data_IF_945371218566
#
_entry.id   IF_945371218566
#
_cell.length_a   1.000
_cell.length_b   1.000
_cell.length_c   1.000
_cell.angle_alpha   90.00
_cell.angle_beta   90.00
_cell.angle_gamma   90.00
#
_symmetry.space_group_name_H-M   'P 1'
#
loop_
_entity.id
_entity.type
_entity.pdbx_description
1 polymer ?
#
# COMPACT_ATOMS: atom_id res chain seq x y z
N UNK A 1 -7.22 3.17 -3.15
CA UNK A 1 -6.58 1.60 -2.86
C UNK A 1 -7.57 1.29 -1.87
N UNK A 2 -7.28 2.15 -0.48
CA UNK A 2 -7.92 1.76 0.51
C UNK A 2 -9.28 1.22 0.55
N UNK A 3 -10.09 1.69 -0.10
CA UNK A 3 -11.87 1.44 -0.36
C UNK A 3 -11.60 0.60 -0.92
N UNK A 4 -10.83 -0.28 -2.07
CA UNK A 4 -11.18 -1.63 -2.59
C UNK A 4 -10.26 -2.88 -1.33
N UNK A 5 -8.99 -2.59 -0.91
CA UNK A 5 -8.47 -3.27 -0.04
C UNK A 5 -8.76 -3.44 1.25
N UNK A 6 -9.66 -2.29 2.43
CA UNK A 6 -10.37 -2.54 3.26
C UNK A 6 -11.61 -1.69 3.17
N UNK A 7 -13.05 -1.92 2.65
CA UNK A 7 -14.12 -1.08 2.52
C UNK A 7 -14.75 -0.56 4.08
N UNK A 8 -14.50 -1.61 4.64
CA UNK A 8 -14.70 -1.72 6.42
C UNK A 8 -14.17 -1.58 7.29
N UNK A 9 -13.04 -0.75 7.53
CA UNK A 9 -12.24 -1.45 8.52
C UNK A 9 -13.00 -1.45 9.93
N UNK A 10 -12.45 -2.35 10.40
CA UNK A 10 -12.94 -3.02 11.68
C UNK A 10 -12.46 -1.84 13.10
N UNK A 11 -12.47 -1.23 14.30
CA UNK A 11 -12.66 -0.79 15.17
C UNK A 11 -10.97 -0.48 15.31
N UNK A 12 -10.26 -1.38 15.40
CA UNK A 12 -8.69 -1.58 15.83
C UNK A 12 -7.83 -1.76 14.52
N UNK A 13 -8.75 -1.59 13.13
CA UNK A 13 -7.57 -1.95 12.08
C UNK A 13 -5.91 -1.40 11.52
N UNK A 14 -5.35 -2.27 11.49
CA UNK A 14 -4.11 -1.31 11.39
C UNK A 14 -3.56 -1.98 9.81
N UNK A 15 -3.28 -0.32 9.08
CA UNK A 15 -2.81 -0.67 7.47
C UNK A 15 -1.38 -0.56 7.43
N UNK A 16 -0.54 -1.15 6.91
CA UNK A 16 -0.11 -0.42 6.09
C UNK A 16 0.49 0.03 4.82
N UNK A 17 0.72 1.16 4.78
CA UNK A 17 1.49 1.65 3.71
C UNK A 17 2.68 1.80 3.33
N UNK A 18 3.32 1.08 2.17
CA UNK A 18 4.24 1.39 1.58
C UNK A 18 4.65 2.52 0.58
N UNK A 19 5.61 3.07 0.97
CA UNK A 19 5.59 4.70 0.10
C UNK A 19 4.86 5.90 0.48
N UNK A 20 5.27 7.06 1.33
CA UNK A 20 4.70 8.17 1.66
C UNK A 20 4.40 8.78 0.50
N UNK A 21 5.13 9.29 -0.68
CA UNK A 21 5.28 10.38 -2.10
C UNK A 21 4.41 11.74 -1.06
N UNK A 22 3.60 12.23 -1.68
CA UNK A 22 3.01 12.83 -1.04
C UNK A 22 1.69 13.47 -0.52
N UNK A 23 2.03 12.34 0.81
CA UNK A 23 0.86 11.68 1.19
C UNK A 23 -0.26 11.52 1.79
N UNK A 24 -1.22 11.67 0.25
CA UNK A 24 -2.51 11.40 0.15
C UNK A 24 -2.62 9.99 0.23
N UNK A 25 -2.31 9.22 -0.18
CA UNK A 25 -2.53 7.76 0.24
C UNK A 25 -2.69 7.61 1.96
N UNK A 26 -1.83 8.28 2.67
CA UNK A 26 -2.02 8.11 3.78
C UNK A 26 -3.31 8.82 4.34
N UNK A 27 -3.47 10.49 3.88
CA UNK A 27 -4.60 11.16 4.37
C UNK A 27 -6.27 10.38 3.76
N UNK A 28 -5.96 9.88 2.73
CA UNK A 28 -6.94 8.88 2.51
C UNK A 28 -7.56 7.57 2.91
N UNK A 29 -6.42 7.18 3.72
CA UNK A 29 -6.38 6.04 4.56
C UNK A 29 -7.22 6.60 6.04
N UNK A 30 -6.47 7.17 6.90
CA UNK A 30 -7.01 8.28 7.31
C UNK A 30 -8.50 8.44 7.78
N UNK A 31 -8.66 8.92 6.74
CA UNK A 31 -10.40 9.65 6.42
C UNK A 31 -11.17 8.58 6.36
N UNK A 32 -10.55 7.37 5.82
CA UNK A 32 -11.76 5.85 6.25
C UNK A 32 -11.34 5.23 7.30
N UNK A 33 -10.36 5.85 8.31
CA UNK A 33 -10.19 4.28 9.72
C UNK A 33 -10.87 5.25 10.55
N UNK A 34 -11.72 4.15 11.57
CA UNK A 34 -12.39 4.34 13.02
C UNK A 34 -11.04 5.15 13.70
N UNK A 35 -11.70 6.26 14.84
CA UNK A 35 -10.45 6.38 15.40
C UNK A 35 -9.28 5.75 16.43
N UNK A 36 -9.68 4.16 16.80
CA UNK A 36 -9.04 3.11 16.84
C UNK A 36 -8.38 2.75 16.47
N UNK A 37 -8.29 3.05 14.75
CA UNK A 37 -7.37 2.03 13.58
C UNK A 37 -5.86 2.93 13.77
N UNK A 38 -5.07 2.55 12.92
CA UNK A 38 -3.98 2.79 12.83
C UNK A 38 -2.76 2.37 11.61
N UNK A 39 -2.21 3.70 11.18
CA UNK A 39 -1.38 3.51 9.90
C UNK A 39 -0.13 3.13 10.61
N UNK A 40 0.76 2.55 9.96
CA UNK A 40 2.05 2.01 9.61
C UNK A 40 2.14 2.54 8.20
N UNK A 41 3.24 3.33 7.83
CA UNK A 41 3.63 4.20 6.63
C UNK A 41 5.19 4.01 6.62
N UNK A 42 6.09 2.96 5.94
CA UNK A 42 7.32 3.18 5.51
C UNK A 42 7.54 3.94 4.52
N UNK A 43 8.57 4.68 4.36
CA UNK A 43 9.44 5.60 3.45
C UNK A 43 10.83 5.26 3.56
N UNK A 44 11.21 5.11 2.33
CA UNK A 44 12.80 4.50 1.98
C UNK A 44 13.65 6.16 2.02
N UNK A 45 13.08 6.94 1.97
CA UNK A 45 13.61 8.43 1.13
C UNK A 45 13.34 9.58 3.06
N UNK A 46 14.41 9.65 3.51
CA UNK A 46 14.41 10.79 4.45
C UNK A 46 13.84 11.60 4.09
N UNK A 47 14.49 12.33 3.23
CA UNK A 47 13.81 13.65 2.01
C UNK A 47 12.54 13.70 2.13
N UNK A 48 11.87 12.65 1.78
CA UNK A 48 10.29 12.54 1.45
C UNK A 48 9.49 12.79 2.61
N UNK A 49 10.22 12.09 3.54
CA UNK A 49 9.68 12.43 4.96
C UNK A 49 9.80 14.02 5.39
N UNK A 50 10.77 14.66 5.29
CA UNK A 50 11.11 15.91 5.36
C UNK A 50 10.29 16.70 4.55
N UNK A 51 10.03 16.81 3.64
CA UNK A 51 9.09 17.33 3.00
C UNK A 51 7.54 17.23 3.43
N UNK A 52 7.69 16.18 3.80
CA UNK A 52 5.81 15.76 4.26
C UNK A 52 5.73 16.42 5.88
N UNK A 53 6.63 16.42 6.11
CA UNK A 53 6.68 17.77 7.62
C UNK A 53 6.65 19.20 7.60
N UNK A 54 7.19 19.43 6.20
CA UNK A 54 7.82 20.68 6.00
C UNK A 54 6.63 21.10 4.54
N UNK A 55 7.33 21.22 3.30
CA UNK A 55 6.27 22.00 1.89
C UNK A 55 5.46 21.46 1.69
N UNK A 56 5.28 20.16 2.01
CA UNK A 56 4.34 18.73 1.40
C UNK A 56 3.25 18.71 2.16
N UNK A 57 3.15 18.59 3.40
CA UNK A 57 2.27 18.96 4.27
C UNK A 57 0.83 19.35 3.95
N UNK A 58 0.99 20.69 4.00
CA UNK A 58 -0.39 20.97 3.81
C UNK A 58 -1.16 20.80 2.51
N UNK A 59 -0.49 20.23 1.80
CA UNK A 59 -1.30 19.37 0.32
C UNK A 59 -1.79 18.34 0.83
N UNK A 60 -1.89 17.57 1.81
CA UNK A 60 -2.24 16.38 2.14
C UNK A 60 -2.91 16.37 3.81
N UNK A 61 -2.88 17.81 4.05
CA UNK A 61 -3.55 18.08 5.92
C UNK A 61 -2.94 17.52 6.64
N UNK A 62 -1.68 17.26 6.45
CA UNK A 62 -0.38 16.90 7.58
C UNK A 62 -0.67 15.70 7.78
N UNK A 63 -0.63 14.34 7.47
CA UNK A 63 -1.05 13.22 7.80
C UNK A 63 -0.16 12.49 8.50
N UNK A 64 1.17 13.35 8.61
CA UNK A 64 2.02 12.72 9.77
C UNK A 64 2.07 13.32 11.39
N UNK A 65 0.88 13.87 11.23
CA UNK A 65 1.07 14.90 12.72
C UNK A 65 -0.59 14.01 13.21
N UNK A 66 -1.20 13.28 12.39
CA UNK A 66 -1.91 12.48 13.19
C UNK A 66 -1.80 11.80 13.90
N UNK A 67 -2.55 10.93 15.09
CA UNK A 67 -1.70 10.25 15.94
C UNK A 67 -1.80 8.62 16.05
N UNK A 68 -2.44 8.66 15.10
CA UNK A 68 -2.61 7.37 14.19
C UNK A 68 -1.68 6.24 13.38
N UNK A 69 -0.90 7.69 13.20
CA UNK A 69 0.54 7.37 12.29
C UNK A 69 1.50 6.85 13.04
N UNK A 70 2.19 5.58 12.50
CA UNK A 70 3.27 5.32 12.72
C UNK A 70 3.86 5.40 11.96
N UNK A 71 4.92 5.96 11.33
CA UNK A 71 6.33 6.28 10.52
C UNK A 71 7.13 5.33 10.45
N UNK A 72 8.05 4.49 9.89
CA UNK A 72 9.00 4.00 9.43
C UNK A 72 10.13 4.88 8.34
N UNK A 73 11.41 4.78 8.63
CA UNK A 73 11.70 5.32 7.75
C UNK A 73 13.20 4.19 7.25
N UNK A 74 12.52 3.73 6.01
CA UNK A 74 12.89 1.99 6.18
C UNK A 74 12.34 1.69 4.38
N UNK A 75 13.06 0.11 4.61
CA UNK A 75 12.35 -0.78 3.55
C UNK A 75 11.15 -1.64 3.82
N UNK A 76 9.89 -0.77 2.95
CA UNK A 76 8.41 -1.61 3.43
C UNK A 76 8.62 -3.18 3.59
N UNK A 77 9.56 -3.64 2.46
CA UNK A 77 9.86 -5.51 2.80
C UNK A 77 10.03 -5.49 3.66
N UNK A 78 11.27 -5.16 4.78
CA UNK A 78 11.10 -5.67 6.13
C UNK A 78 10.53 -5.20 6.77
N UNK A 79 9.34 -4.54 6.70
CA UNK A 79 8.24 -4.44 7.67
C UNK A 79 7.62 -5.62 7.47
N UNK A 80 6.83 -5.79 6.08
CA UNK A 80 6.21 -7.06 5.82
C UNK A 80 6.79 -8.07 5.99
N UNK A 81 8.05 -8.50 6.22
CA UNK A 81 8.62 -9.84 6.26
C UNK A 81 8.75 -9.92 8.25
N UNK A 82 9.11 -9.10 8.71
CA UNK A 82 9.00 -9.07 10.18
C UNK A 82 8.01 -8.88 10.37
N UNK A 83 6.80 -8.94 9.75
CA UNK A 83 5.29 -8.87 10.45
C UNK A 83 4.49 -10.67 10.19
N UNK A 84 3.69 -10.45 11.20
CA UNK A 84 2.69 -11.83 11.18
C UNK A 84 1.61 -11.46 11.64
N UNK A 85 0.25 -11.67 10.50
CA UNK A 85 -1.15 -11.37 11.22
C UNK A 85 -0.89 -9.95 11.69
N UNK A 86 -0.74 -9.14 11.14
CA UNK A 86 -0.65 -7.80 11.78
C UNK A 86 -1.64 -6.85 11.09
N UNK A 87 -1.61 -7.14 9.75
CA UNK A 87 -2.55 -5.73 8.73
C UNK A 87 -3.94 -6.29 8.36
N UNK A 88 -4.78 -5.58 8.54
CA UNK A 88 -5.66 -5.18 7.60
C UNK A 88 -5.65 -5.20 5.99
N UNK A 89 -5.51 -4.18 5.83
CA UNK A 89 -4.67 -4.25 4.66
C UNK A 89 -3.04 -3.95 4.46
N UNK A 90 -2.31 -3.94 3.15
CA UNK A 90 -1.53 -3.81 2.97
C UNK A 90 -1.63 -2.67 1.79
N UNK A 91 -1.27 -1.51 1.26
CA UNK A 91 -1.13 -0.50 0.16
C UNK A 91 0.02 0.24 -0.50
N UNK A 92 0.54 -0.92 -1.18
CA UNK A 92 1.83 -0.56 -1.85
C UNK A 92 1.45 0.25 -3.04
N UNK A 93 2.32 1.64 -3.18
CA UNK A 93 2.13 3.04 -3.49
C UNK A 93 3.73 3.78 -3.99
N UNK A 94 4.32 2.02 -4.40
CA UNK A 94 5.99 2.03 -4.30
C UNK A 94 6.19 2.38 -5.77
N UNK A 95 6.86 3.46 -5.95
CA UNK A 95 6.99 3.90 -7.52
C UNK A 95 7.02 2.70 -8.89
N UNK A 96 5.70 3.75 -9.57
CA UNK A 96 5.83 2.48 -11.03
C UNK A 96 5.19 1.18 -10.94
N UNK A 97 4.48 0.43 -9.71
CA UNK A 97 3.70 -0.75 -9.66
C UNK A 97 4.49 -1.80 -10.15
N UNK A 98 3.84 -3.06 -10.39
CA UNK A 98 4.48 -4.63 -11.18
C UNK A 98 5.53 -4.01 -12.31
N UNK A 99 5.21 -3.08 -13.13
CA UNK A 99 6.27 -2.83 -14.48
C UNK A 99 7.46 -2.66 -13.95
N UNK A 100 7.75 -1.93 -12.88
CA UNK A 100 9.22 -1.27 -12.37
C UNK A 100 10.47 -2.10 -12.23
N UNK A 101 10.13 -3.43 -13.01
CA UNK A 101 11.49 -4.01 -13.08
C UNK A 101 13.09 -3.41 -13.29
N UNK A 102 12.50 -1.97 -13.11
CA UNK A 102 14.28 -0.43 -13.38
C UNK A 102 14.71 -0.65 -12.10
N UNK A 103 13.84 -0.72 -10.85
CA UNK A 103 14.86 -0.16 -9.77
C UNK A 103 14.97 -1.78 -8.83
N UNK A 104 15.90 -2.20 -8.59
CA UNK A 104 15.78 -3.71 -7.84
C UNK A 104 15.30 -3.93 -6.76
N UNK A 105 15.63 -2.70 -6.05
CA UNK A 105 14.87 -2.45 -4.58
C UNK A 105 13.03 -3.20 -4.52
N UNK A 106 12.44 -3.10 -4.98
CA UNK A 106 10.95 -2.62 -5.09
C UNK A 106 10.52 -4.36 -5.82
N UNK A 107 11.81 -5.02 -6.47
CA UNK A 107 11.10 -5.98 -7.31
C UNK A 107 10.83 -7.46 -6.29
N UNK A 108 11.72 -7.05 -5.49
CA UNK A 108 11.77 -8.40 -4.28
C UNK A 108 10.66 -8.15 -3.69
N UNK A 109 9.37 -7.32 -3.37
CA UNK A 109 7.96 -7.25 -3.31
C UNK A 109 7.20 -8.13 -3.98
N UNK A 110 7.03 -8.13 -5.50
CA UNK A 110 6.96 -8.85 -6.19
C UNK A 110 7.09 -10.54 -6.56
N UNK A 111 8.15 -10.86 -6.10
CA UNK A 111 8.50 -12.23 -6.16
C UNK A 111 7.64 -13.10 -5.40
N UNK A 112 7.56 -14.75 -5.67
CA UNK A 112 6.76 -15.33 -4.94
C UNK A 112 6.83 -15.26 -3.62
N UNK A 113 8.34 -14.91 -2.74
CA UNK A 113 8.59 -14.88 -1.55
C UNK A 113 7.99 -13.67 -1.11
N UNK A 114 8.14 -12.35 -0.97
CA UNK A 114 7.81 -11.31 -1.31
C UNK A 114 5.94 -11.35 -0.73
N UNK A 115 5.23 -12.08 -2.14
CA UNK A 115 3.88 -12.12 -1.96
C UNK A 115 3.62 -13.19 -0.65
N UNK A 116 4.50 -14.40 -0.84
CA UNK A 116 4.04 -15.43 0.10
C UNK A 116 4.33 -14.36 2.10
N UNK A 117 5.19 -13.58 2.20
CA UNK A 117 5.57 -12.82 3.45
C UNK A 117 4.40 -11.96 3.18
N UNK A 118 3.36 -11.17 2.36
CA UNK A 118 2.73 -10.05 2.33
C UNK A 118 1.40 -10.94 2.77
N UNK A 119 1.49 -12.38 2.20
CA UNK A 119 0.23 -13.56 2.48
C UNK A 119 0.24 -13.32 4.33
N UNK A 120 1.40 -14.02 4.48
CA UNK A 120 1.66 -14.28 6.23
C UNK A 120 1.33 -12.91 7.38
N UNK A 121 2.01 -11.52 6.47
CA UNK A 121 2.01 -10.49 7.09
C UNK A 121 0.37 -10.00 7.45
N UNK A 122 -0.67 -10.26 6.56
CA UNK A 122 -2.57 -9.69 6.72
C UNK A 122 -2.79 -10.80 7.63
N UNK A 123 -4.13 -10.11 8.49
CA UNK A 123 -4.69 -10.89 9.24
C UNK A 123 -5.76 -11.54 8.11
N UNK A 124 -6.62 -13.01 8.62
CA UNK A 124 -7.60 -13.51 7.46
C UNK A 124 -8.46 -12.57 6.87
N UNK A 125 -8.89 -12.64 6.25
CA UNK A 125 -9.70 -11.81 5.22
C UNK A 125 -9.10 -10.37 4.82
N UNK A 126 -7.92 -10.20 5.22
CA UNK A 126 -6.73 -8.75 4.96
C UNK A 126 -6.59 -8.84 3.66
N UNK A 127 -6.39 -7.77 3.51
CA UNK A 127 -6.00 -7.44 1.46
C UNK A 127 -4.40 -6.86 1.41
N UNK A 128 -4.03 -6.92 0.31
CA UNK A 128 -2.91 -6.66 -0.53
C UNK A 128 -3.46 -5.61 -1.64
N UNK A 129 -3.18 -4.54 -1.79
CA UNK A 129 -3.58 -3.51 -2.48
C UNK A 129 -2.32 -3.41 -3.37
N UNK A 130 -2.08 -2.91 -4.57
CA UNK A 130 -0.92 -2.80 -5.45
C UNK A 130 -1.30 -1.20 -6.29
N UNK A 131 -0.90 -0.56 -6.44
CA UNK A 131 -0.79 0.59 -7.70
C UNK A 131 0.22 0.48 -8.75
N UNK A 132 -0.25 0.37 -9.99
CA UNK A 132 0.24 0.09 -11.16
C UNK A 132 0.38 1.17 -12.28
N UNK A 133 1.02 1.55 -13.12
CA UNK A 133 0.90 2.44 -13.85
C UNK A 133 0.22 1.50 -15.38
N UNK A 134 0.96 -0.02 -15.27
CA UNK A 134 0.58 -0.57 -16.34
C UNK A 134 -0.31 -1.87 -16.01
N UNK A 135 -0.65 -2.43 -17.01
CA UNK A 135 -1.24 -3.97 -16.87
C UNK A 135 -0.19 -5.05 -16.98
N UNK A 136 0.00 -5.82 -16.39
CA UNK A 136 0.95 -7.06 -16.50
C UNK A 136 -0.07 -8.24 -15.73
N UNK A 137 -1.11 -9.02 -17.24
CA UNK A 137 -1.71 -10.44 -17.28
C UNK A 137 -1.49 -11.03 -16.47
N UNK A 138 -0.28 -11.25 -16.22
CA UNK A 138 0.05 -12.38 -15.40
C UNK A 138 0.31 -12.15 -13.62
N UNK A 139 0.14 -11.04 -13.38
CA UNK A 139 -0.04 -10.71 -12.08
C UNK A 139 -0.79 -11.51 -11.16
N UNK A 140 -2.25 -11.21 -11.49
CA UNK A 140 -2.90 -12.29 -10.97
C UNK A 140 -2.69 -13.57 -10.63
N UNK A 141 -1.82 -14.12 -11.60
CA UNK A 141 -1.84 -15.38 -11.81
C UNK A 141 -0.57 -15.78 -10.25
N UNK A 142 -0.11 -14.84 -10.14
CA UNK A 142 1.23 -14.47 -9.18
C UNK A 142 0.56 -14.43 -7.89
N UNK A 143 -0.58 -13.52 -7.74
CA UNK A 143 -1.28 -13.30 -6.30
C UNK A 143 -2.10 -15.10 -6.11
N UNK A 144 -2.63 -15.36 -7.12
CA UNK A 144 -3.28 -16.67 -6.94
C UNK A 144 -2.42 -17.82 -6.56
N UNK A 145 -1.17 -18.06 -6.72
CA UNK A 145 -0.02 -19.01 -6.65
C UNK A 145 0.52 -18.87 -5.58
N UNK A 146 0.68 -17.38 -4.91
CA UNK A 146 0.68 -16.95 -3.30
C UNK A 146 -0.18 -17.23 -2.43
N UNK A 147 -1.78 -17.74 -2.66
CA UNK A 147 -2.53 -17.69 -2.16
C UNK A 147 -3.66 -17.22 -1.52
N UNK A 148 -3.38 -15.79 -2.61
CA UNK A 148 -4.30 -14.43 -2.70
C UNK A 148 -6.10 -15.11 -3.23
N UNK A 149 -7.07 -14.44 -3.64
CA UNK A 149 -7.97 -14.53 -4.13
C UNK A 149 -8.05 -13.05 -4.74
N UNK A 150 -7.41 -12.89 -6.23
CA UNK A 150 -6.71 -11.90 -6.86
C UNK A 150 -8.03 -11.20 -7.77
N UNK A 151 -8.22 -9.84 -7.81
CA UNK A 151 -8.77 -8.85 -8.32
C UNK A 151 -7.96 -7.72 -9.17
N UNK A 152 -8.60 -7.41 -10.53
CA UNK A 152 -7.51 -6.17 -10.69
C UNK A 152 -8.80 -5.06 -11.14
N UNK A 153 -8.40 -3.87 -10.81
CA UNK A 153 -9.77 -2.65 -10.92
C UNK A 153 -8.78 -1.57 -11.46
N UNK A 154 -9.65 -1.58 -12.99
CA UNK A 154 -8.98 -0.05 -13.35
C UNK A 154 -9.37 1.01 -12.91
N UNK A 155 -8.77 2.02 -13.02
CA UNK A 155 -8.88 3.21 -12.34
C UNK A 155 -8.65 4.54 -13.66
N UNK A 156 -9.50 5.32 -14.10
CA UNK A 156 -9.68 6.41 -14.79
C UNK A 156 -8.53 7.40 -14.27
N UNK A 157 -7.68 8.32 -14.54
CA UNK A 157 -6.87 9.39 -13.98
C UNK A 157 -8.10 10.14 -13.92
N UNK A 158 -8.32 11.65 -13.11
CA UNK A 158 -9.18 12.57 -12.92
C UNK A 158 -9.40 13.39 -14.34
N UNK A 159 -8.09 13.49 -15.06
CA UNK A 159 -8.16 14.73 -15.97
C UNK A 159 -8.77 13.39 -17.34
N UNK A 160 -9.54 14.34 -18.41
CA UNK A 160 -9.89 13.69 -19.63
C UNK A 160 -9.19 12.76 -20.43
N UNK A 161 -7.70 13.25 -20.47
CA UNK A 161 -6.34 12.80 -20.85
C UNK A 161 -5.73 11.99 -20.09
N UNK A 162 -6.04 12.35 -19.18
CA UNK A 162 -5.61 10.45 -17.82
C UNK A 162 -5.25 9.28 -18.41
N UNK A 163 -4.25 8.59 -18.28
CA UNK A 163 -3.79 7.51 -18.10
C UNK A 163 -5.37 6.15 -17.98
N UNK A 164 -5.09 5.16 -17.79
CA UNK A 164 -5.17 4.09 -16.96
C UNK A 164 -4.06 3.87 -16.05
N UNK A 165 -4.78 3.42 -15.07
CA UNK A 165 -3.80 3.28 -14.05
C UNK A 165 -4.81 1.66 -13.15
N UNK A 166 -4.12 0.84 -12.92
CA UNK A 166 -4.75 -0.31 -11.97
C UNK A 166 -4.36 -0.94 -10.97
N UNK A 167 -5.04 -1.58 -10.22
CA UNK A 167 -5.21 -1.74 -8.40
C UNK A 167 -5.47 -2.95 -8.92
N UNK A 168 -4.52 -3.94 -8.49
CA UNK A 168 -4.59 -5.33 -8.13
C UNK A 168 -4.41 -5.65 -6.85
N UNK A 169 -5.09 -6.57 -6.22
CA UNK A 169 -5.76 -6.70 -5.06
C UNK A 169 -5.99 -8.10 -4.94
N UNK A 170 -5.46 -8.52 -3.83
CA UNK A 170 -4.88 -10.29 -3.04
C UNK A 170 -5.97 -10.13 -2.05
N UNK A 171 -6.78 -10.67 -1.80
CA UNK A 171 -7.69 -10.84 -0.62
C UNK A 171 -6.75 -12.51 0.21
N UNK A 172 -6.36 -12.01 1.47
CA UNK A 172 -6.16 -13.26 2.35
C UNK A 172 -7.75 -13.68 2.55
N UNK A 173 -7.76 -15.39 2.21
CA UNK A 173 -9.03 -15.77 2.80
C UNK A 173 -8.99 -16.40 4.18
#
# INVERSE_FOLDING_TARGET
MMSLACPRPQADACILIGGLGMGYTLAATLNLLPPGGSVVVSELVPEVVEWNRGPLGPLAGHPLEDPRTDLIVGEVADVIRGSKSRFDAILLDVDNGVDSLTRAHNSCLYTAEGLAAAHRSLRPDGALAIWSAGTERTFESRLRAAGFTASTHSIRGRDKRGGHYFVFVGRRP
#
